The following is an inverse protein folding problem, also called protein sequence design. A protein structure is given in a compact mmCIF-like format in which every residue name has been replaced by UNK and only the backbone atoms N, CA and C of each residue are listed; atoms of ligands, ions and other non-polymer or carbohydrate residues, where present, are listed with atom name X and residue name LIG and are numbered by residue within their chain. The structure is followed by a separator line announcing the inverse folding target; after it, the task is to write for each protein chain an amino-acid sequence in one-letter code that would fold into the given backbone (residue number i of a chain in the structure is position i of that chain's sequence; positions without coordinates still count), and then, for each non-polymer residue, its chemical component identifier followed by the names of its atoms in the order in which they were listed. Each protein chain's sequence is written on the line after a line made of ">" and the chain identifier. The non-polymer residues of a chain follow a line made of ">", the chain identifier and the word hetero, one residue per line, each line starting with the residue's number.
data_IF_729834857903
#
_entry.id   IF_729834857903
#
_cell.length_a   1.000
_cell.length_b   1.000
_cell.length_c   1.000
_cell.angle_alpha   90.00
_cell.angle_beta   90.00
_cell.angle_gamma   90.00
#
_symmetry.space_group_name_H-M   'P 1'
#
loop_
_entity.id
_entity.type
_entity.pdbx_description
1 polymer ?
#
# COMPACT_ATOMS: atom_id res chain seq x y z
N UNK A 1 -13.02 21.60 -22.45
CA UNK A 1 -12.30 19.74 -22.14
C UNK A 1 -11.85 19.93 -20.74
N UNK A 2 -12.25 19.53 -19.74
CA UNK A 2 -11.49 19.73 -18.28
C UNK A 2 -10.17 18.47 -18.23
N UNK A 3 -9.21 19.44 -17.73
CA UNK A 3 -7.95 18.75 -17.50
C UNK A 3 -8.05 18.19 -16.34
N UNK A 4 -8.83 16.97 -16.73
CA UNK A 4 -9.09 16.32 -15.32
C UNK A 4 -9.53 14.35 -16.12
N UNK A 5 -8.37 14.26 -17.21
CA UNK A 5 -8.58 12.77 -17.81
C UNK A 5 -7.26 12.30 -17.26
N UNK A 6 -6.81 11.93 -16.40
CA UNK A 6 -5.50 11.05 -15.63
C UNK A 6 -6.25 10.25 -15.27
N UNK A 7 -6.16 8.94 -16.21
CA UNK A 7 -6.58 7.77 -15.89
C UNK A 7 -6.26 7.01 -14.70
N UNK A 8 -5.21 7.12 -13.96
CA UNK A 8 -4.93 6.95 -12.18
C UNK A 8 -6.13 7.24 -11.22
N UNK A 9 -6.83 8.64 -11.32
CA UNK A 9 -7.70 9.11 -11.02
C UNK A 9 -9.04 8.18 -10.81
N UNK A 10 -9.70 7.36 -10.34
CA UNK A 10 -10.87 6.46 -10.12
C UNK A 10 -11.66 6.85 -8.84
N UNK A 11 -11.51 7.89 -8.10
CA UNK A 11 -12.44 7.99 -6.92
C UNK A 11 -11.74 8.16 -5.85
N UNK A 12 -10.31 7.98 -5.88
CA UNK A 12 -9.56 8.08 -4.26
C UNK A 12 -9.92 9.47 -3.76
N UNK A 13 -10.25 10.14 -4.60
CA UNK A 13 -10.63 11.57 -3.47
C UNK A 13 -11.77 11.26 -2.57
N UNK A 14 -12.84 10.40 -2.37
CA UNK A 14 -13.65 10.01 -1.21
C UNK A 14 -12.83 9.50 0.12
N UNK A 15 -11.40 8.80 -0.17
CA UNK A 15 -11.46 8.45 0.95
C UNK A 15 -9.42 8.89 1.27
N UNK A 16 -9.02 9.34 0.29
CA UNK A 16 -7.56 9.73 0.28
C UNK A 16 -7.18 11.33 0.75
N UNK A 17 -8.25 11.92 0.11
CA UNK A 17 -8.49 13.37 0.65
C UNK A 17 -8.24 13.80 1.80
N UNK A 18 -6.68 14.82 2.25
CA UNK A 18 -6.16 15.28 3.43
C UNK A 18 -5.77 14.28 3.94
N UNK A 19 -5.24 13.24 3.51
CA UNK A 19 -4.37 11.97 4.30
C UNK A 19 -3.11 12.29 4.47
N UNK A 20 -2.32 11.79 5.68
CA UNK A 20 -1.29 11.87 6.00
C UNK A 20 -0.16 10.25 5.16
N UNK A 21 0.94 10.91 4.79
CA UNK A 21 1.24 9.91 3.84
C UNK A 21 2.59 9.74 4.64
N UNK A 22 3.11 8.35 4.97
CA UNK A 22 4.42 8.23 5.18
C UNK A 22 5.30 7.36 4.88
N UNK A 23 6.38 7.86 4.12
CA UNK A 23 7.55 6.95 3.54
C UNK A 23 7.99 6.06 4.20
N UNK A 24 8.15 4.88 3.61
CA UNK A 24 8.67 3.25 4.48
C UNK A 24 9.16 2.64 3.24
N UNK A 25 10.02 1.59 3.66
CA UNK A 25 10.08 0.67 3.30
C UNK A 25 8.89 -0.47 3.32
N UNK A 26 8.15 -1.35 2.20
CA UNK A 26 7.84 -1.95 1.98
C UNK A 26 7.75 -3.12 2.49
N UNK A 27 6.49 -3.57 4.22
CA UNK A 27 6.57 -4.88 4.31
C UNK A 27 4.97 -5.50 4.26
N UNK A 28 5.08 -7.00 3.46
CA UNK A 28 4.29 -7.84 3.41
C UNK A 28 3.29 -7.90 4.83
N UNK A 29 1.83 -7.43 4.22
CA UNK A 29 0.91 -7.46 5.50
C UNK A 29 1.24 -9.18 6.25
N UNK A 30 0.67 -10.29 5.50
CA UNK A 30 0.79 -11.49 6.42
C UNK A 30 1.67 -12.35 5.18
N UNK A 31 1.62 -13.48 5.34
CA UNK A 31 1.82 -15.17 5.26
C UNK A 31 1.32 -15.13 3.51
N UNK A 32 0.27 -14.96 3.76
CA UNK A 32 -0.68 -14.71 2.14
C UNK A 32 -0.96 -13.53 1.47
N UNK A 33 -0.45 -12.05 2.05
CA UNK A 33 -0.09 -11.21 1.56
C UNK A 33 1.39 -10.63 1.00
N UNK A 34 1.63 -11.15 0.35
CA UNK A 34 3.14 -11.22 -0.45
C UNK A 34 2.94 -10.22 -1.14
N UNK A 35 2.52 -9.26 -1.51
CA UNK A 35 2.56 -7.80 -2.60
C UNK A 35 1.68 -6.98 -2.77
N UNK A 36 1.84 -5.98 -2.47
CA UNK A 36 0.77 -4.57 -2.94
C UNK A 36 0.79 -3.86 -4.33
N UNK A 37 -0.03 -2.97 -3.96
CA UNK A 37 0.09 -1.96 -5.12
C UNK A 37 -0.47 -0.46 -4.84
N UNK A 38 -0.13 0.41 -5.46
CA UNK A 38 0.00 1.57 -5.53
C UNK A 38 -1.31 2.03 -6.28
N UNK A 39 -2.25 2.65 -4.86
CA UNK A 39 -3.78 2.77 -5.24
C UNK A 39 -4.27 3.90 -6.78
N UNK A 40 -3.00 4.35 -7.12
CA UNK A 40 -3.49 5.07 -8.42
C UNK A 40 -2.97 4.49 -9.56
N UNK A 41 -1.39 3.95 -9.62
CA UNK A 41 -1.17 3.38 -10.92
C UNK A 41 -0.98 1.73 -11.30
N UNK A 42 -1.11 1.10 -10.34
CA UNK A 42 -1.06 -0.14 -9.56
C UNK A 42 0.52 -0.82 -9.86
N UNK A 43 1.22 0.42 -9.90
CA UNK A 43 3.02 0.10 -9.67
C UNK A 43 3.13 -0.66 -8.53
N UNK A 44 4.06 -1.78 -8.95
CA UNK A 44 3.68 -3.11 -7.69
C UNK A 44 4.65 -2.85 -6.17
N UNK A 45 4.54 -3.35 -5.50
CA UNK A 45 5.20 -3.43 -4.12
C UNK A 45 5.27 -4.40 -3.56
N UNK A 46 6.68 -4.95 -3.11
CA UNK A 46 6.94 -6.11 -2.84
C UNK A 46 7.86 -6.12 -1.63
N UNK A 47 7.62 -6.80 -0.82
CA UNK A 47 8.44 -6.96 0.73
C UNK A 47 10.32 -7.81 0.23
N UNK A 48 11.19 -7.35 0.37
CA UNK A 48 12.13 -8.19 -0.53
C UNK A 48 12.91 -8.98 0.85
N UNK A 49 12.15 -8.59 2.02
CA UNK A 49 12.51 -9.90 3.31
C UNK A 49 11.69 -11.15 3.50
N UNK A 50 10.86 -11.08 2.19
CA UNK A 50 9.26 -11.85 2.45
C UNK A 50 9.58 -13.38 2.50
N UNK A 51 10.53 -13.78 1.51
CA UNK A 51 11.52 -14.88 1.01
C UNK A 51 12.18 -14.61 0.33
N UNK A 52 13.35 -15.58 0.05
CA UNK A 52 14.82 -15.82 -0.89
C UNK A 52 13.93 -15.21 -2.12
N UNK A 53 13.15 -16.57 -2.95
CA UNK A 53 12.68 -16.19 -4.66
C UNK A 53 12.28 -14.81 -4.53
N UNK A 54 11.52 -13.90 -3.47
CA UNK A 54 10.81 -12.70 -3.38
C UNK A 54 12.06 -12.01 -4.14
N UNK A 55 13.19 -11.67 -2.55
CA UNK A 55 14.07 -11.17 -3.07
C UNK A 55 15.11 -11.70 -4.69
N UNK A 56 15.01 -12.56 -5.15
CA UNK A 56 15.36 -12.49 -6.34
C UNK A 56 14.53 -12.26 -7.54
N UNK A 57 13.07 -12.34 -7.39
CA UNK A 57 12.34 -11.87 -8.00
C UNK A 57 12.38 -10.14 -8.22
N UNK A 58 12.42 -9.58 -7.29
CA UNK A 58 12.56 -7.92 -6.73
C UNK A 58 14.10 -7.71 -7.96
N UNK A 59 15.08 -8.36 -8.01
CA UNK A 59 16.52 -7.93 -8.62
C UNK A 59 16.32 -8.44 -9.92
N UNK A 60 15.73 -9.60 -10.52
CA UNK A 60 15.77 -9.22 -11.67
C UNK A 60 14.07 -8.36 -12.22
N UNK A 61 13.64 -7.85 -11.41
CA UNK A 61 12.46 -6.68 -11.97
C UNK A 61 12.24 -5.24 -11.37
N UNK A 62 12.81 -4.72 -12.08
CA UNK A 62 13.55 -3.03 -11.36
C UNK A 62 12.52 -2.18 -11.63
N UNK A 63 11.12 -2.70 -11.84
CA UNK A 63 10.21 -2.28 -11.81
C UNK A 63 9.25 -2.55 -10.76
N UNK A 64 9.55 -3.27 -9.90
CA UNK A 64 8.88 -3.90 -7.94
C UNK A 64 9.59 -2.31 -7.98
N UNK A 65 8.86 -1.47 -6.98
CA UNK A 65 9.38 -0.96 -5.54
C UNK A 65 9.39 -1.54 -4.62
N UNK A 66 10.25 -1.89 -3.65
CA UNK A 66 10.35 -2.10 -2.48
C UNK A 66 10.41 -0.91 -1.31
N UNK A 67 9.87 0.23 -1.56
CA UNK A 67 9.40 1.62 -1.28
C UNK A 67 8.88 2.12 -1.56
N UNK A 68 7.77 3.01 -0.54
CA UNK A 68 7.22 3.95 -1.16
C UNK A 68 6.53 4.80 0.15
N UNK A 69 5.07 5.25 -0.30
CA UNK A 69 4.23 6.07 1.01
C UNK A 69 3.00 5.10 1.28
N UNK A 70 3.04 4.71 2.13
CA UNK A 70 1.55 4.29 3.45
C UNK A 70 0.80 5.40 4.01
N UNK A 71 -0.52 5.34 3.32
CA UNK A 71 -1.07 5.93 3.53
C UNK A 71 -1.37 5.79 5.28
N UNK A 72 -1.98 7.00 5.90
CA UNK A 72 -1.86 6.76 7.62
C UNK A 72 -3.35 6.93 8.31
N UNK A 73 -3.65 6.29 9.06
CA UNK A 73 -5.04 6.00 9.66
C UNK A 73 -6.09 5.89 8.80
N UNK A 74 -6.06 5.37 7.56
CA UNK A 74 -6.66 5.09 6.83
C UNK A 74 -6.82 3.58 6.69
N UNK A 75 -8.14 2.73 7.07
CA UNK A 75 -8.61 1.89 6.50
C UNK A 75 -9.33 1.51 5.51
N UNK A 76 -9.45 0.08 5.23
CA UNK A 76 -10.74 0.06 3.94
C UNK A 76 -11.79 -0.50 5.23
N UNK A 77 -13.31 -0.28 4.23
CA UNK A 77 -14.34 -0.10 4.81
C UNK A 77 -14.49 -2.05 5.04
N UNK A 78 -15.18 -1.93 6.35
CA UNK A 78 -15.12 -3.51 6.68
C UNK A 78 -16.51 -4.25 5.85
N UNK A 79 -17.08 -3.69 4.80
CA UNK A 79 -18.12 -4.12 4.14
C UNK A 79 -17.51 -4.33 2.80
N UNK A 80 -16.67 -4.23 2.32
CA UNK A 80 -15.90 -4.39 1.36
C UNK A 80 -14.75 -5.44 0.90
N UNK A 81 -14.71 -6.24 2.31
CA UNK A 81 -14.56 -7.57 2.32
C UNK A 81 -12.91 -7.95 2.10
N UNK A 82 -12.48 -6.60 2.10
CA UNK A 82 -10.99 -6.40 2.70
C UNK A 82 -10.09 -7.19 3.78
N UNK A 83 -10.42 -8.17 4.24
CA UNK A 83 -9.81 -9.32 5.50
C UNK A 83 -8.48 -9.01 5.48
N UNK A 84 -8.17 -7.87 6.25
CA UNK A 84 -6.59 -8.09 6.87
C UNK A 84 -6.14 -9.11 7.21
N UNK A 85 -6.18 -10.11 6.31
CA UNK A 85 -5.52 -11.59 6.88
C UNK A 85 -6.27 -12.58 7.50
N UNK A 86 -6.06 -13.51 6.68
CA UNK A 86 -6.97 -14.68 6.79
C UNK A 86 -6.54 -15.73 7.62
N UNK A 87 -7.05 -16.48 8.56
CA UNK A 87 -5.83 -18.01 9.19
C UNK A 87 -7.21 -18.91 8.97
N UNK A 88 -6.17 -19.37 7.72
CA UNK A 88 -7.16 -20.84 7.54
C UNK A 88 -7.19 -22.04 8.23
N UNK A 89 -8.59 -22.40 8.79
CA UNK A 89 -8.53 -23.59 9.80
C UNK A 89 -8.24 -24.88 8.68
N UNK A 90 -7.68 -26.10 9.01
CA UNK A 90 -7.80 -27.07 8.53
C UNK A 90 -9.53 -27.73 8.18
N UNK A 91 -10.31 -27.14 8.57
CA UNK A 91 -11.52 -27.69 8.34
C UNK A 91 -12.34 -26.78 7.33
N UNK A 92 -11.38 -25.72 6.51
CA UNK A 92 -11.57 -24.78 5.31
C UNK A 92 -12.53 -23.74 5.92
N UNK A 93 -12.69 -23.30 7.19
CA UNK A 93 -13.50 -22.49 7.95
C UNK A 93 -12.13 -21.05 7.45
N UNK A 94 -12.49 -19.91 7.44
CA UNK A 94 -11.91 -18.95 7.06
C UNK A 94 -12.40 -18.05 8.28
N UNK A 95 -11.40 -18.03 9.30
CA UNK A 95 -11.07 -17.26 11.00
C UNK A 95 -10.61 -16.04 10.00
N UNK A 96 -11.97 -15.39 10.52
CA UNK A 96 -11.31 -13.70 10.90
C UNK A 96 -10.21 -13.99 11.75
N UNK A 97 -8.91 -14.13 11.50
CA UNK A 97 -8.02 -13.66 12.70
C UNK A 97 -7.64 -11.84 12.33
N UNK A 98 -8.08 -11.25 13.52
CA UNK A 98 -7.66 -10.32 14.02
C UNK A 98 -6.06 -10.33 14.53
N UNK A 99 -4.82 -10.90 13.06
CA UNK A 99 -3.27 -11.14 13.10
C UNK A 99 -2.81 -10.13 13.43
N UNK A 100 -3.45 -8.56 12.99
CA UNK A 100 -2.85 -7.64 12.30
C UNK A 100 -3.52 -6.26 12.88
N UNK A 101 -4.56 -6.50 14.20
CA UNK A 101 -5.10 -4.88 14.61
C UNK A 101 -4.24 -3.66 15.07
N UNK A 102 -2.95 -3.37 14.30
CA UNK A 102 -2.19 -2.53 14.62
C UNK A 102 -1.74 -2.11 13.42
N UNK A 103 -1.50 -2.40 12.18
CA UNK A 103 -1.07 -1.50 11.15
C UNK A 103 -2.45 -0.79 10.11
N UNK A 104 -2.23 0.38 10.10
CA UNK A 104 -3.18 1.65 9.78
C UNK A 104 -2.43 1.98 8.01
N UNK A 105 -1.49 1.05 7.86
CA UNK A 105 -0.91 1.14 6.51
C UNK A 105 -1.28 0.55 5.17
N UNK A 106 -2.90 0.26 5.21
CA UNK A 106 -3.38 -0.45 4.13
C UNK A 106 -3.21 0.01 2.86
N UNK A 107 -3.43 1.34 2.28
CA UNK A 107 -2.94 2.32 1.08
C UNK A 107 -1.81 2.47 0.80
N UNK A 108 -1.28 1.82 0.02
CA UNK A 108 -0.16 2.04 -0.89
C UNK A 108 0.20 3.43 -2.27
N UNK A 109 0.99 4.19 -2.01
CA UNK A 109 1.44 5.44 -3.26
C UNK A 109 2.64 4.61 -3.59
N UNK A 110 2.72 4.72 -4.88
CA UNK A 110 4.35 4.95 -5.35
C UNK A 110 4.90 6.63 -5.41
N UNK A 111 6.01 6.48 -5.15
CA UNK A 111 6.79 8.04 -5.09
C UNK A 111 6.67 9.13 -6.04
N UNK A 112 5.99 8.84 -7.36
CA UNK A 112 5.64 9.06 -8.79
C UNK A 112 4.64 9.85 -8.68
N UNK A 113 3.33 8.91 -7.92
CA UNK A 113 1.49 8.96 -7.81
C UNK A 113 2.12 10.45 -6.38
N UNK A 114 3.06 10.56 -5.57
CA UNK A 114 3.13 11.26 -4.52
C UNK A 114 2.97 12.44 -4.86
N UNK A 115 4.07 12.71 -5.99
CA UNK A 115 4.47 14.00 -6.75
C UNK A 115 3.37 14.96 -7.36
N UNK A 116 2.95 13.79 -8.23
CA UNK A 116 2.06 14.16 -9.35
C UNK A 116 0.85 14.38 -8.11
N UNK A 117 0.48 14.27 -7.53
CA UNK A 117 -0.81 14.58 -6.56
C UNK A 117 -0.87 14.57 -5.31
N UNK A 118 0.08 15.38 -4.02
CA UNK A 118 0.12 15.36 -3.05
C UNK A 118 -0.42 17.17 -3.33
N UNK A 119 -0.51 17.93 -4.06
CA UNK A 119 -1.36 18.94 -4.21
C UNK A 119 -2.84 18.97 -4.42
N UNK A 120 -3.21 18.12 -5.23
CA UNK A 120 -4.73 17.95 -5.55
C UNK A 120 -5.27 17.30 -4.22
N UNK A 121 -4.55 16.32 -3.36
CA UNK A 121 -5.25 15.76 -2.51
C UNK A 121 -4.92 16.42 -1.25
N UNK A 122 -4.21 17.06 -1.17
CA UNK A 122 -3.77 18.18 0.40
C UNK A 122 -3.29 16.74 1.19
N UNK A 123 -2.30 16.43 0.19
CA UNK A 123 -1.34 15.49 1.58
C UNK A 123 -0.36 15.42 2.22
N UNK A 124 -0.40 15.35 3.32
CA UNK A 124 0.56 15.85 4.29
C UNK A 124 1.87 14.37 4.11
N UNK A 125 3.22 14.89 3.33
CA UNK A 125 3.94 13.78 3.24
C UNK A 125 5.26 13.83 4.25
N UNK A 126 5.22 12.78 5.21
CA UNK A 126 6.17 12.31 6.33
C UNK A 126 7.08 12.00 5.91
N UNK A 127 8.40 11.72 6.11
CA UNK A 127 9.80 10.74 6.03
C UNK A 127 9.72 9.77 7.34
N UNK A 128 9.54 8.61 7.09
CA UNK A 128 10.14 7.92 8.53
C UNK A 128 11.49 8.71 9.03
N UNK A 129 11.71 8.17 10.40
CA UNK A 129 12.68 8.77 11.04
C UNK A 129 13.75 7.74 10.84
N UNK A 130 14.54 8.18 9.58
CA UNK A 130 16.04 7.30 9.38
C UNK A 130 16.24 7.63 8.34
N UNK A 131 15.82 7.80 6.95
CA UNK A 131 16.07 8.39 5.68
C UNK A 131 16.87 9.54 4.76
N UNK A 132 17.47 10.44 6.13
CA UNK A 132 18.42 11.08 5.85
C UNK A 132 19.65 10.93 6.17
N UNK A 133 20.32 9.81 5.54
CA UNK A 133 22.05 10.11 5.55
C UNK A 133 22.89 11.01 4.72
#
# INVERSE_FOLDING_TARGET
>A
MGQDEDWRLQGQEEYLLGATLMRKQYKAWSEDWEHDHCEFCRAKFMDPHFSPEHERFISENSDVLIEGYAVQDRRPDESGGAVLGRAYRADGVIERTELSGQRNDYYWVCPTCVVDFAARFNWTVLEAPGQNA
#
